data_IF_885580190458
#
_entry.id   IF_885580190458
#
_cell.length_a   1.000
_cell.length_b   1.000
_cell.length_c   1.000
_cell.angle_alpha   90.00
_cell.angle_beta   90.00
_cell.angle_gamma   90.00
#
_symmetry.space_group_name_H-M   'P 1'
#
loop_
_entity.id
_entity.type
_entity.pdbx_description
1 polymer ?
#
# COMPACT_ATOMS: atom_id res chain seq x y z
N UNK A 1 -16.89 -8.07 25.77
CA UNK A 1 -17.18 -8.99 24.67
C UNK A 1 -16.43 -8.71 23.83
N UNK A 2 -15.76 -7.61 22.92
CA UNK A 2 -15.23 -7.75 21.98
C UNK A 2 -13.65 -8.42 21.79
N UNK A 3 -12.88 -8.27 23.29
CA UNK A 3 -11.82 -8.77 23.62
C UNK A 3 -11.62 -10.47 23.22
N UNK A 4 -12.71 -11.16 23.97
CA UNK A 4 -12.65 -12.73 23.49
C UNK A 4 -12.67 -12.82 21.61
N UNK A 5 -13.18 -11.99 20.73
CA UNK A 5 -13.50 -12.16 19.36
C UNK A 5 -12.14 -11.90 19.14
N UNK A 6 -11.35 -11.19 19.37
CA UNK A 6 -9.67 -11.05 18.56
C UNK A 6 -9.61 -12.13 18.71
N UNK A 7 -8.84 -12.36 20.58
CA UNK A 7 -8.34 -13.34 20.74
C UNK A 7 -8.61 -14.96 19.76
N UNK A 8 -10.08 -15.01 19.33
CA UNK A 8 -10.31 -16.26 18.28
C UNK A 8 -9.39 -15.97 16.96
N UNK A 9 -10.12 -14.69 16.32
CA UNK A 9 -9.47 -14.72 15.06
C UNK A 9 -7.84 -14.69 15.25
N UNK A 10 -7.20 -13.88 16.07
CA UNK A 10 -5.84 -14.55 16.27
C UNK A 10 -5.22 -15.73 16.71
N UNK A 11 -5.76 -16.53 17.03
CA UNK A 11 -5.45 -17.67 17.01
C UNK A 11 -5.91 -18.68 15.33
N UNK A 12 -6.56 -18.51 14.91
CA UNK A 12 -6.79 -19.03 13.08
C UNK A 12 -5.65 -18.36 12.43
N UNK A 13 -4.93 -17.00 12.75
CA UNK A 13 -4.51 -16.35 12.08
C UNK A 13 -2.79 -17.04 12.24
N UNK A 14 -2.47 -17.49 13.62
CA UNK A 14 -0.89 -17.73 14.23
C UNK A 14 -1.27 -19.43 13.48
N UNK A 15 -2.30 -20.37 13.40
CA UNK A 15 -2.13 -21.76 12.62
C UNK A 15 -2.45 -21.45 11.30
N UNK A 16 -2.42 -20.36 10.40
CA UNK A 16 -2.07 -20.14 9.33
C UNK A 16 -0.84 -20.03 8.76
N UNK A 17 -0.02 -19.27 10.23
CA UNK A 17 1.50 -18.83 9.62
C UNK A 17 2.21 -20.06 10.31
N UNK A 18 1.62 -21.25 10.81
CA UNK A 18 2.31 -21.93 11.45
C UNK A 18 2.57 -23.14 10.76
N UNK A 19 1.22 -23.14 10.03
CA UNK A 19 0.69 -24.48 8.75
C UNK A 19 1.06 -24.19 7.29
N UNK A 20 1.52 -22.84 6.62
CA UNK A 20 1.65 -22.64 5.53
C UNK A 20 3.27 -22.79 5.49
N UNK A 21 3.96 -23.02 6.47
CA UNK A 21 5.70 -23.03 6.33
C UNK A 21 5.64 -25.21 6.36
N UNK A 22 5.23 -25.48 7.20
CA UNK A 22 4.95 -27.00 7.64
C UNK A 22 4.33 -27.80 6.52
N UNK A 23 3.09 -26.91 5.45
CA UNK A 23 2.45 -28.22 4.29
C UNK A 23 3.54 -27.45 3.13
N UNK A 24 3.93 -26.42 3.09
CA UNK A 24 4.89 -26.01 1.66
C UNK A 24 6.22 -26.82 2.24
N UNK A 25 6.85 -27.40 3.18
CA UNK A 25 8.49 -28.16 3.68
C UNK A 25 8.57 -28.84 2.43
N UNK A 26 7.86 -29.93 1.84
CA UNK A 26 7.76 -31.09 1.08
C UNK A 26 8.50 -30.31 -0.20
N UNK A 27 8.32 -29.14 -0.82
CA UNK A 27 9.28 -28.65 -1.89
C UNK A 27 10.52 -28.12 -1.62
N UNK A 28 11.37 -27.67 -0.41
CA UNK A 28 12.12 -27.98 -1.08
C UNK A 28 13.50 -29.07 -0.74
N UNK A 29 12.47 -30.05 -0.29
CA UNK A 29 12.98 -31.61 -0.03
C UNK A 29 13.00 -31.98 -1.22
N UNK A 30 12.58 -32.08 -1.93
CA UNK A 30 11.95 -32.99 -3.62
C UNK A 30 13.11 -31.97 -4.29
N UNK A 31 13.09 -30.58 -4.62
CA UNK A 31 13.71 -30.17 -5.35
C UNK A 31 15.15 -28.89 -4.40
N UNK A 32 16.19 -29.97 -4.22
CA UNK A 32 17.71 -29.49 -3.96
C UNK A 32 18.08 -28.04 -4.55
N UNK A 33 17.31 -27.56 -5.48
CA UNK A 33 17.97 -26.23 -6.72
C UNK A 33 17.92 -24.90 -5.52
N UNK A 34 18.44 -23.94 -6.20
CA UNK A 34 18.23 -22.82 -5.67
C UNK A 34 17.06 -21.79 -5.86
N UNK A 35 16.43 -22.44 -7.35
CA UNK A 35 14.99 -22.10 -7.84
C UNK A 35 13.89 -22.50 -7.03
N UNK A 36 14.25 -23.94 -6.52
CA UNK A 36 12.82 -24.23 -5.31
C UNK A 36 12.79 -23.58 -4.17
N UNK A 37 14.12 -23.19 -3.77
CA UNK A 37 13.94 -22.41 -2.49
C UNK A 37 13.23 -21.37 -2.46
N UNK A 38 13.74 -20.28 -3.80
CA UNK A 38 12.67 -19.36 -4.17
C UNK A 38 11.73 -19.17 -4.49
N UNK A 39 11.32 -20.13 -4.73
CA UNK A 39 9.86 -20.47 -5.54
C UNK A 39 9.07 -21.04 -3.87
N UNK A 40 9.62 -21.35 -3.29
CA UNK A 40 9.11 -21.79 -1.14
C UNK A 40 8.46 -20.57 -0.69
N UNK A 41 9.62 -19.58 -0.64
CA UNK A 41 9.28 -18.13 0.14
C UNK A 41 8.75 -17.70 -0.88
N UNK A 42 8.41 -18.10 -1.92
CA UNK A 42 7.48 -16.85 -2.91
C UNK A 42 5.88 -17.20 -2.74
N UNK A 43 5.97 -18.69 -2.38
CA UNK A 43 4.00 -18.91 -2.21
C UNK A 43 4.24 -19.06 -0.96
N UNK A 44 4.65 -18.76 -0.09
CA UNK A 44 4.53 -18.06 1.61
C UNK A 44 4.00 -17.37 1.51
N UNK A 45 5.24 -15.79 1.13
CA UNK A 45 4.42 -14.75 0.68
C UNK A 45 3.17 -14.62 0.09
N UNK A 46 2.66 -14.85 -0.69
CA UNK A 46 1.74 -15.23 -1.46
C UNK A 46 0.56 -15.36 -0.74
N UNK A 47 0.55 -16.37 0.55
CA UNK A 47 -0.49 -16.66 1.18
C UNK A 47 -0.76 -15.64 2.03
N UNK A 48 0.73 -15.02 2.71
CA UNK A 48 0.95 -14.07 3.55
C UNK A 48 -0.26 -13.25 3.32
N UNK A 49 -0.13 -12.74 1.64
CA UNK A 49 -0.72 -11.38 1.57
C UNK A 49 -2.05 -11.69 1.10
N UNK A 50 -2.33 -13.13 0.20
CA UNK A 50 -3.57 -13.10 0.30
C UNK A 50 -4.81 -13.28 1.39
N UNK A 51 -3.81 -13.49 2.79
CA UNK A 51 -4.67 -14.19 3.63
C UNK A 51 -4.47 -12.91 4.97
N UNK A 52 -3.61 -11.93 4.42
CA UNK A 52 -3.72 -10.73 5.19
C UNK A 52 -2.98 -11.58 6.92
N UNK A 53 -2.34 -12.41 6.77
CA UNK A 53 -2.36 -13.07 8.34
C UNK A 53 -1.55 -12.06 9.42
N UNK A 54 -0.55 -11.53 8.33
CA UNK A 54 0.35 -10.69 9.44
C UNK A 54 0.21 -9.09 8.43
N UNK A 55 0.41 -8.08 9.77
CA UNK A 55 -0.12 -6.76 8.89
C UNK A 55 1.00 -6.36 7.36
N UNK A 56 0.43 -5.73 6.69
CA UNK A 56 1.38 -5.72 5.37
C UNK A 56 2.80 -5.23 5.14
N UNK A 57 2.99 -4.30 6.23
CA UNK A 57 4.46 -3.72 6.33
C UNK A 57 5.46 -5.20 6.80
N UNK A 58 5.06 -5.61 7.57
CA UNK A 58 5.63 -6.73 8.11
C UNK A 58 5.80 -7.85 7.16
N UNK A 59 4.84 -8.25 6.55
CA UNK A 59 5.00 -9.28 5.51
C UNK A 59 5.70 -8.88 4.30
N UNK A 60 5.92 -7.44 3.93
CA UNK A 60 6.81 -6.83 3.03
C UNK A 60 8.25 -7.21 3.50
N UNK A 61 8.52 -7.20 4.59
CA UNK A 61 10.01 -7.46 5.44
C UNK A 61 10.54 -8.62 5.23
N UNK A 62 9.40 -9.67 5.34
CA UNK A 62 9.37 -11.15 5.62
C UNK A 62 10.77 -11.62 4.41
N UNK A 63 10.79 -11.21 2.99
CA UNK A 63 11.82 -12.02 2.34
C UNK A 63 13.30 -11.31 2.46
N UNK A 64 13.50 -10.13 3.34
CA UNK A 64 14.95 -9.83 3.87
C UNK A 64 15.52 -10.51 5.06
N UNK A 65 14.52 -11.36 5.60
CA UNK A 65 15.05 -11.79 6.20
C UNK A 65 15.07 -13.96 6.08
N UNK A 66 14.09 -14.33 5.26
CA UNK A 66 14.07 -15.05 4.71
C UNK A 66 14.89 -15.80 3.38
N UNK A 67 15.20 -14.90 2.66
CA UNK A 67 15.99 -14.62 1.56
C UNK A 67 17.58 -15.04 2.09
N UNK A 68 18.17 -14.65 2.94
CA UNK A 68 19.47 -15.21 3.83
C UNK A 68 19.53 -16.21 4.68
N UNK A 69 18.36 -16.47 5.27
CA UNK A 69 18.28 -17.41 6.05
C UNK A 69 18.29 -19.09 5.03
N UNK A 70 17.47 -18.74 3.97
CA UNK A 70 17.22 -20.24 3.17
C UNK A 70 18.89 -20.57 2.26
N UNK A 71 19.64 -19.14 2.33
CA UNK A 71 20.87 -19.43 1.87
C UNK A 71 21.51 -19.33 -0.11
N UNK A 72 19.99 -18.47 -0.57
CA UNK A 72 19.85 -17.92 -1.75
C UNK A 72 20.19 -17.21 -2.25
N UNK A 73 20.36 -15.88 -1.34
CA UNK A 73 20.58 -14.66 -1.76
C UNK A 73 21.67 -13.65 -0.38
N UNK A 74 22.73 -12.99 -0.22
CA UNK A 74 23.38 -12.27 0.54
C UNK A 74 22.26 -11.43 1.14
N UNK A 75 22.46 -10.51 2.60
CA UNK A 75 21.79 -9.72 2.88
C UNK A 75 21.84 -8.60 2.07
N UNK A 76 23.84 -8.02 1.78
CA UNK A 76 23.90 -7.42 0.84
C UNK A 76 23.37 -7.19 0.08
N UNK A 77 22.70 -7.70 -1.08
CA UNK A 77 22.02 -7.79 -2.53
C UNK A 77 20.87 -7.52 -2.06
N UNK A 78 19.92 -7.98 -0.80
CA UNK A 78 18.23 -8.15 -0.32
C UNK A 78 18.10 -6.20 -0.37
N UNK A 79 18.99 -5.90 0.70
CA UNK A 79 18.60 -4.94 1.24
C UNK A 79 18.70 -3.58 0.84
N UNK A 80 19.92 -3.57 -0.61
CA UNK A 80 19.32 -2.12 -1.09
C UNK A 80 17.88 -2.05 -1.88
N UNK A 81 17.52 -3.01 -1.96
CA UNK A 81 16.21 -3.54 -2.94
C UNK A 81 14.84 -2.57 -2.38
N UNK A 82 14.82 -2.68 -0.61
CA UNK A 82 14.40 -2.30 -0.11
C UNK A 82 14.06 -0.56 0.46
N UNK A 83 15.25 0.16 -0.19
CA UNK A 83 15.66 1.44 -0.12
C UNK A 83 15.65 2.01 -1.79
N UNK A 84 14.63 1.54 -2.06
CA UNK A 84 14.45 2.40 -3.97
C UNK A 84 14.39 3.74 -3.19
N UNK A 85 14.93 4.89 -4.15
CA UNK A 85 14.53 6.10 -4.33
C UNK A 85 12.95 6.13 -4.53
N UNK A 86 11.86 5.54 -5.31
CA UNK A 86 10.69 6.00 -4.75
C UNK A 86 9.88 5.98 -3.63
N UNK A 87 10.31 5.05 -2.34
CA UNK A 87 10.05 5.04 -1.57
C UNK A 87 10.74 6.07 -0.56
N UNK A 88 12.03 6.17 -0.65
CA UNK A 88 12.26 7.64 0.01
C UNK A 88 11.85 9.08 -0.57
N UNK A 89 11.25 8.73 -1.56
CA UNK A 89 10.45 10.06 -2.30
C UNK A 89 8.99 9.91 -1.71
N UNK A 90 8.59 8.93 -1.25
CA UNK A 90 7.07 8.77 -0.97
C UNK A 90 7.33 9.51 0.78
N UNK A 91 8.26 8.86 1.48
CA UNK A 91 8.69 9.44 2.46
C UNK A 91 8.70 10.91 2.94
N UNK A 92 9.53 11.09 1.69
CA UNK A 92 9.59 12.64 1.76
C UNK A 92 8.41 13.16 1.17
N UNK A 93 7.81 13.28 0.58
CA UNK A 93 5.97 13.32 0.29
C UNK A 93 5.05 13.42 1.01
N UNK A 94 5.37 12.31 2.07
CA UNK A 94 4.18 12.42 3.35
C UNK A 94 4.41 13.25 4.16
N UNK A 95 5.81 13.50 4.45
CA UNK A 95 6.80 14.38 5.74
C UNK A 95 6.11 15.72 4.93
N UNK A 96 6.10 16.03 3.74
CA UNK A 96 5.72 17.49 3.50
C UNK A 96 4.41 17.61 3.61
N UNK A 97 3.79 16.92 3.17
CA UNK A 97 2.24 16.90 3.10
C UNK A 97 1.85 17.50 4.52
N UNK A 98 2.71 16.54 5.71
CA UNK A 98 2.33 16.75 7.27
C UNK A 98 3.06 18.50 7.35
N UNK A 99 3.74 18.67 6.90
CA UNK A 99 4.53 20.31 7.16
C UNK A 99 3.71 20.66 6.83
N UNK A 100 3.16 20.75 5.91
CA UNK A 100 1.91 21.95 4.94
C UNK A 100 0.55 21.50 5.84
N UNK A 101 0.38 20.54 6.60
CA UNK A 101 -0.80 20.31 7.33
C UNK A 101 -0.79 21.06 8.51
N UNK A 102 0.65 21.11 9.04
CA UNK A 102 0.52 21.85 10.44
C UNK A 102 0.58 23.04 10.07
N UNK A 103 0.92 24.01 8.88
CA UNK A 103 0.95 25.55 8.59
C UNK A 103 -0.82 25.33 8.05
N UNK A 104 -1.71 24.56 8.61
CA UNK A 104 -3.14 24.90 7.84
C UNK A 104 -2.93 25.32 6.72
N UNK A 105 -2.19 25.13 5.61
CA UNK A 105 -2.46 25.93 4.38
C UNK A 105 -3.55 25.53 3.77
N UNK A 106 -4.27 23.93 3.87
CA UNK A 106 -5.34 23.59 3.37
C UNK A 106 -6.68 24.66 3.33
N UNK A 107 -6.66 25.33 5.01
CA UNK A 107 -7.80 25.71 5.47
C UNK A 107 -6.99 27.66 5.02
N UNK A 108 -6.24 28.02 4.54
CA UNK A 108 -6.23 29.28 4.18
C UNK A 108 -6.48 29.13 2.81
N UNK A 109 -6.10 28.28 1.93
CA UNK A 109 -6.23 28.37 0.55
C UNK A 109 -8.09 27.79 0.17
N UNK A 110 -8.52 27.36 1.04
CA UNK A 110 -9.81 27.54 1.39
C UNK A 110 -10.50 28.51 1.52
N UNK A 111 -10.34 29.59 2.29
CA UNK A 111 -10.67 30.81 2.69
C UNK A 111 -10.43 32.08 1.72
N UNK A 112 -9.17 31.48 1.00
CA UNK A 112 -9.20 32.48 -0.12
C UNK A 112 -9.74 32.34 -1.08
N UNK A 113 -10.08 31.05 -1.37
CA UNK A 113 -10.89 30.74 -3.04
C UNK A 113 -12.15 31.16 -2.27
N UNK A 114 -12.96 31.04 -1.47
CA UNK A 114 -14.08 31.46 -0.68
C UNK A 114 -14.18 32.66 -0.62
N UNK A 115 -13.36 33.68 -0.40
CA UNK A 115 -13.16 35.11 -0.33
C UNK A 115 -13.44 35.84 -1.87
N UNK A 116 -12.69 35.00 -2.55
CA UNK A 116 -12.66 35.92 -4.34
C UNK A 116 -13.97 35.00 -4.90
N UNK A 117 -14.46 33.76 -4.70
CA UNK A 117 -15.59 33.49 -5.42
C UNK A 117 -16.93 34.02 -4.48
N UNK A 118 -17.05 34.68 -3.41
CA UNK A 118 -17.86 34.97 -2.39
C UNK A 118 -18.77 34.01 -1.72
N UNK A 119 -19.31 34.06 -0.32
CA UNK A 119 -20.43 33.17 0.22
C UNK A 119 -21.36 32.80 -0.43
N UNK A 120 -21.99 33.55 -1.60
CA UNK A 120 -23.30 33.25 -2.25
C UNK A 120 -23.27 32.06 -2.86
N UNK A 121 -23.72 31.21 -2.13
CA UNK A 121 -24.34 29.63 -2.88
C UNK A 121 -24.89 29.32 -4.30
N UNK A 122 -25.67 31.10 -4.88
CA UNK A 122 -25.80 30.61 -5.84
C UNK A 122 -24.82 30.93 -7.04
N UNK A 123 -24.07 31.39 -6.99
CA UNK A 123 -22.50 31.53 -7.44
C UNK A 123 -21.65 30.32 -7.65
N UNK A 124 -21.73 29.36 -6.74
CA UNK A 124 -21.32 27.78 -6.65
C UNK A 124 -21.84 27.06 -7.95
N UNK A 125 -23.17 27.09 -7.78
CA UNK A 125 -24.00 26.06 -8.74
C UNK A 125 -24.12 27.00 -10.07
N UNK A 126 -23.68 27.87 -10.42
CA UNK A 126 -24.07 28.83 -11.86
C UNK A 126 -22.35 28.45 -12.53
N UNK A 127 -21.58 28.89 -11.40
CA UNK A 127 -19.81 27.99 -12.26
C UNK A 127 -19.92 26.78 -12.19
N UNK A 128 -20.61 25.97 -11.47
CA UNK A 128 -20.48 24.77 -12.03
C UNK A 128 -21.23 24.37 -13.02
N UNK A 129 -22.84 24.34 -13.54
CA UNK A 129 -23.16 24.44 -14.48
C UNK A 129 -22.76 25.02 -15.38
N UNK A 130 -22.15 26.34 -15.60
CA UNK A 130 -21.17 26.82 -16.55
C UNK A 130 -20.15 25.86 -17.30
N UNK A 131 -19.57 25.72 -16.33
CA UNK A 131 -18.43 24.65 -15.97
C UNK A 131 -18.58 22.79 -17.40
N UNK A 132 -19.81 22.58 -16.71
CA UNK A 132 -20.57 21.22 -17.03
C UNK A 132 -21.10 21.84 -18.27
N UNK A 133 -21.83 22.33 -18.83
CA UNK A 133 -22.17 22.67 -20.44
C UNK A 133 -21.26 22.36 -21.34
N UNK A 134 -19.88 23.77 -21.09
CA UNK A 134 -19.05 23.71 -22.15
C UNK A 134 -18.20 22.81 -22.44
N UNK A 135 -17.51 21.91 -20.96
CA UNK A 135 -16.98 20.75 -21.43
C UNK A 135 -18.00 19.84 -21.90
N UNK A 136 -19.45 19.98 -21.61
CA UNK A 136 -19.66 18.80 -22.89
C UNK A 136 -20.27 19.39 -24.27
N UNK A 137 -19.61 20.67 -24.72
CA UNK A 137 -19.61 21.15 -25.68
C UNK A 137 -18.30 20.65 -26.44
N UNK A 138 -17.09 21.03 -25.79
CA UNK A 138 -15.61 20.84 -26.40
C UNK A 138 -15.69 19.19 -26.42
N UNK A 139 -16.24 18.17 -25.80
CA UNK A 139 -15.89 16.68 -25.87
C UNK A 139 -17.20 16.18 -26.73
N UNK A 140 -18.51 16.73 -27.23
CA UNK A 140 -18.71 16.43 -28.74
C UNK A 140 -18.26 16.67 -29.68
N UNK A 141 -17.66 17.86 -29.98
CA UNK A 141 -16.82 18.22 -31.12
C UNK A 141 -15.70 17.13 -31.34
N UNK A 142 -15.09 16.65 -30.29
CA UNK A 142 -14.02 15.60 -30.92
C UNK A 142 -14.45 14.22 -30.90
N UNK A 143 -16.08 14.31 -30.84
CA UNK A 143 -16.54 12.75 -30.92
C UNK A 143 -17.32 12.62 -32.31
N UNK A 144 -17.47 13.73 -33.23
CA UNK A 144 -17.97 13.66 -34.57
C UNK A 144 -17.09 13.30 -35.75
#
# INVERSE_FOLDING_TARGET
MFHRINWLKQRWRLLLILLTPLVLLPIPIIGKSSQARCGYIVLILTVYWVFEAIPLPVTSLLPLALFPMAGILPAETVAPHYFKDIITLFFGSMSLAYAVESVNLHRRIALFVLSLVGTSSKWYFFFFLNNFQTNKFYLGQWLE
#
